data_IF_809149181078
#
_entry.id   IF_809149181078
#
_cell.length_a   1.000
_cell.length_b   1.000
_cell.length_c   1.000
_cell.angle_alpha   90.00
_cell.angle_beta   90.00
_cell.angle_gamma   90.00
#
_symmetry.space_group_name_H-M   'P 1'
#
loop_
_entity.id
_entity.type
_entity.pdbx_description
1 polymer ?
#
# COMPACT_ATOMS: atom_id res chain seq x y z
N UNK A 1 -9.10 -2.84 42.38
CA UNK A 1 -9.79 -3.90 41.04
C UNK A 1 -10.23 -3.37 39.95
N UNK A 2 -11.30 -2.28 39.69
CA UNK A 2 -11.70 -1.92 38.71
C UNK A 2 -10.62 -0.85 38.03
N UNK A 3 -9.93 0.01 38.85
CA UNK A 3 -8.95 1.13 38.81
C UNK A 3 -8.02 0.33 37.93
N UNK A 4 -7.78 -0.85 38.14
CA UNK A 4 -6.49 -1.25 37.72
C UNK A 4 -6.88 -2.06 36.26
N UNK A 5 -8.13 -2.18 36.02
CA UNK A 5 -8.52 -2.99 35.00
C UNK A 5 -9.21 -2.33 33.96
N UNK A 6 -9.46 -0.95 34.23
CA UNK A 6 -9.44 0.30 33.25
C UNK A 6 -8.00 0.92 32.92
N UNK A 7 -7.51 0.49 33.79
CA UNK A 7 -5.88 1.26 33.42
C UNK A 7 -5.01 0.43 32.14
N UNK A 8 -5.30 -1.15 32.35
CA UNK A 8 -4.78 -1.77 31.96
C UNK A 8 -5.76 -2.01 29.89
N UNK A 9 -7.15 -1.85 30.58
CA UNK A 9 -7.85 -1.46 29.16
C UNK A 9 -7.54 -0.44 28.36
N UNK A 10 -7.07 0.81 29.06
CA UNK A 10 -6.33 1.93 27.96
C UNK A 10 -5.03 1.86 27.10
N UNK A 11 -4.38 0.66 28.43
CA UNK A 11 -2.64 0.42 27.72
C UNK A 11 -3.22 -0.23 25.85
N UNK A 12 -4.19 -1.34 26.51
CA UNK A 12 -4.58 -2.06 25.27
C UNK A 12 -5.11 -1.51 24.16
N UNK A 13 -6.13 -0.93 24.25
CA UNK A 13 -6.46 0.22 23.25
C UNK A 13 -5.46 1.62 22.47
N UNK A 14 -4.06 1.54 23.16
CA UNK A 14 -3.12 2.42 22.93
C UNK A 14 -2.59 1.52 21.82
N UNK A 15 -2.16 0.17 22.28
CA UNK A 15 -1.53 -0.80 21.52
C UNK A 15 -2.30 -1.05 20.26
N UNK A 16 -3.42 -0.96 19.78
CA UNK A 16 -4.32 -1.57 18.75
C UNK A 16 -4.06 -0.12 18.09
N UNK A 17 -4.57 1.31 18.59
CA UNK A 17 -4.12 1.88 17.38
C UNK A 17 -3.42 2.42 16.51
N UNK A 18 -1.86 1.90 17.27
CA UNK A 18 -0.69 2.21 16.88
C UNK A 18 -0.92 1.26 15.55
N UNK A 19 -1.24 0.03 15.58
CA UNK A 19 -0.97 -0.84 13.85
C UNK A 19 -2.15 -0.49 12.92
N UNK A 20 -2.75 0.63 13.40
CA UNK A 20 -3.82 1.44 12.31
C UNK A 20 -2.90 1.87 10.61
N UNK A 21 -1.58 2.03 10.70
CA UNK A 21 -1.02 3.20 9.72
C UNK A 21 0.14 1.76 8.94
N UNK A 22 -1.02 1.23 8.39
CA UNK A 22 -0.23 -0.11 7.20
C UNK A 22 -0.60 0.55 5.87
N UNK A 23 0.37 1.06 4.99
CA UNK A 23 0.31 1.09 3.51
C UNK A 23 0.48 0.27 2.73
N UNK A 24 -0.63 -0.94 2.38
CA UNK A 24 0.17 -2.18 2.08
C UNK A 24 0.25 -1.78 -0.04
N UNK A 25 1.11 -2.01 0.00
CA UNK A 25 1.36 -1.98 -2.04
C UNK A 25 2.46 -3.65 -1.63
N UNK A 26 2.27 -4.03 -3.48
CA UNK A 26 3.20 -5.41 -3.78
C UNK A 26 3.53 -5.43 -5.28
N UNK A 27 4.61 -6.55 -5.26
CA UNK A 27 4.75 -5.61 -6.75
C UNK A 27 5.00 -7.88 -7.23
N UNK A 28 5.67 -8.14 -8.26
CA UNK A 28 5.47 -9.46 -9.03
C UNK A 28 7.25 -9.53 -8.82
N UNK A 29 7.82 -9.97 -8.14
CA UNK A 29 9.37 -9.96 -7.88
C UNK A 29 10.16 -10.93 -8.50
N UNK A 30 9.15 -12.51 -8.74
CA UNK A 30 9.76 -13.33 -9.12
C UNK A 30 8.77 -13.97 -10.24
N UNK A 31 9.19 -14.28 -11.59
CA UNK A 31 10.25 -13.60 -11.83
C UNK A 31 10.15 -11.97 -11.96
N UNK A 32 10.71 -10.97 -12.11
CA UNK A 32 10.82 -9.68 -11.88
C UNK A 32 10.00 -9.20 -13.04
N UNK A 33 9.36 -8.16 -12.28
CA UNK A 33 8.19 -7.24 -13.15
C UNK A 33 9.30 -6.32 -14.00
N UNK A 34 8.90 -5.84 -15.29
CA UNK A 34 9.47 -4.68 -16.24
C UNK A 34 9.91 -3.83 -14.91
N UNK A 35 8.92 -3.30 -14.09
CA UNK A 35 9.50 -2.29 -13.11
C UNK A 35 9.87 -2.41 -12.07
N UNK A 36 10.23 -3.81 -11.85
CA UNK A 36 11.48 -4.33 -10.76
C UNK A 36 12.75 -5.00 -11.53
N UNK A 37 13.04 -4.64 -12.39
CA UNK A 37 13.67 -5.87 -13.10
C UNK A 37 15.29 -4.57 -12.45
N UNK A 38 15.02 -3.70 -12.37
CA UNK A 38 16.83 -2.76 -12.22
C UNK A 38 16.97 -3.33 -11.08
N UNK A 39 15.74 -3.95 -9.90
CA UNK A 39 16.57 -4.80 -8.42
C UNK A 39 17.24 -5.48 -8.40
N UNK A 40 17.33 -6.32 -9.61
CA UNK A 40 17.87 -7.51 -9.79
C UNK A 40 19.34 -7.31 -10.90
N UNK A 41 19.88 -6.34 -11.41
CA UNK A 41 20.71 -5.75 -11.41
C UNK A 41 20.71 -5.70 -13.50
N UNK A 42 19.76 -5.96 -13.75
CA UNK A 42 19.39 -5.55 -15.53
C UNK A 42 19.23 -4.00 -15.61
N UNK A 43 19.53 -3.34 -16.97
CA UNK A 43 20.27 -2.40 -17.20
C UNK A 43 18.77 -2.06 -17.67
N UNK A 44 18.16 -1.26 -16.47
CA UNK A 44 16.91 -0.47 -16.81
C UNK A 44 16.58 0.55 -15.72
N UNK A 45 16.09 1.64 -16.09
CA UNK A 45 16.14 2.69 -15.46
C UNK A 45 15.20 2.51 -13.99
N UNK A 46 15.78 2.95 -13.47
CA UNK A 46 15.48 2.83 -11.70
C UNK A 46 14.11 3.22 -11.60
N UNK A 47 13.07 2.45 -11.25
CA UNK A 47 11.65 3.08 -10.68
C UNK A 47 11.58 2.84 -9.08
N UNK A 48 11.84 3.48 -8.32
CA UNK A 48 11.41 3.64 -7.12
C UNK A 48 10.15 3.06 -6.42
N UNK A 49 9.25 3.25 -7.23
CA UNK A 49 7.73 3.28 -7.49
C UNK A 49 7.41 2.04 -7.91
N UNK A 50 8.23 1.38 -7.80
CA UNK A 50 7.51 0.00 -8.66
C UNK A 50 6.42 -1.07 -8.14
N UNK A 51 6.26 -0.66 -7.16
CA UNK A 51 4.64 -0.81 -6.09
C UNK A 51 3.86 -0.51 -6.28
N UNK A 52 3.83 0.44 -7.09
CA UNK A 52 2.69 1.59 -7.58
C UNK A 52 1.94 1.56 -8.65
N UNK A 53 2.43 0.21 -9.29
CA UNK A 53 1.68 0.44 -10.26
C UNK A 53 0.36 -0.69 -9.96
N UNK A 54 -0.83 0.83 -9.57
CA UNK A 54 -2.70 0.38 -9.04
C UNK A 54 -2.97 1.19 -10.50
N UNK A 55 -2.43 1.12 -11.93
CA UNK A 55 -3.49 1.92 -13.04
C UNK A 55 -3.64 3.36 -12.76
N UNK A 56 -2.96 4.15 -12.23
CA UNK A 56 -3.09 5.20 -11.77
C UNK A 56 -3.52 5.85 -11.18
N UNK A 57 -4.26 4.94 -9.93
CA UNK A 57 -4.63 5.32 -9.08
C UNK A 57 -6.33 5.41 -8.59
N UNK A 58 -6.54 5.32 -7.79
CA UNK A 58 -8.18 5.22 -7.08
C UNK A 58 -9.09 6.35 -8.29
N UNK A 59 -8.15 7.69 -7.99
CA UNK A 59 -8.84 8.84 -8.90
C UNK A 59 -8.72 8.00 -10.15
N UNK A 60 -7.94 8.09 -10.91
CA UNK A 60 -7.87 7.62 -12.59
C UNK A 60 -9.24 6.60 -12.31
N UNK A 61 -9.03 5.55 -11.80
CA UNK A 61 -10.35 4.21 -11.68
C UNK A 61 -11.85 4.76 -11.61
N UNK A 62 -11.55 5.63 -11.11
CA UNK A 62 -13.29 6.18 -10.51
C UNK A 62 -13.46 7.52 -11.53
N UNK A 63 -12.44 8.38 -12.61
CA UNK A 63 -12.46 8.98 -13.53
C UNK A 63 -13.37 8.07 -14.43
N UNK A 64 -13.00 6.73 -15.15
CA UNK A 64 -13.64 5.84 -16.05
C UNK A 64 -15.16 5.87 -15.90
N UNK A 65 -15.31 5.22 -14.39
CA UNK A 65 -17.16 5.13 -14.24
C UNK A 65 -17.44 6.27 -14.18
N UNK A 66 -16.95 8.28 -14.39
CA UNK A 66 -17.90 9.09 -14.25
C UNK A 66 -17.59 9.66 -15.73
N UNK A 67 -16.79 8.76 -16.49
CA UNK A 67 -16.87 9.49 -17.93
C UNK A 67 -17.24 8.58 -19.19
N UNK A 68 -18.72 9.38 -19.24
CA UNK A 68 -19.81 8.80 -20.17
C UNK A 68 -18.91 8.33 -21.59
N UNK A 69 -17.70 8.58 -22.10
CA UNK A 69 -16.73 8.32 -23.21
C UNK A 69 -15.94 8.45 -22.61
N UNK A 70 -15.01 6.69 -22.48
CA UNK A 70 -13.62 6.83 -22.63
C UNK A 70 -13.58 5.59 -24.12
N UNK A 71 -12.96 5.96 -25.17
CA UNK A 71 -12.99 5.50 -26.29
C UNK A 71 -14.21 4.06 -27.20
#
# INVERSE_FOLDING_TARGET
>A
MITEANAMMFKILLLLGCVHCIWSHARLMEPPSRSSMWRHGYDTPKNYDDDGLYCGGMHVLNLIFHRPYSV
#
